data_IF_349652721221
#
_entry.id   IF_349652721221
#
_cell.length_a   1.000
_cell.length_b   1.000
_cell.length_c   1.000
_cell.angle_alpha   90.00
_cell.angle_beta   90.00
_cell.angle_gamma   90.00
#
_symmetry.space_group_name_H-M   'P 1'
#
loop_
_entity.id
_entity.type
_entity.pdbx_description
1 polymer ?
#
# COMPACT_ATOMS: atom_id res chain seq x y z
N UNK A 1 -54.44 -20.85 -14.60
CA UNK A 1 -54.02 -19.28 -14.37
C UNK A 1 -52.98 -18.40 -13.59
N UNK A 2 -52.56 -18.76 -12.94
CA UNK A 2 -51.78 -18.33 -11.34
C UNK A 2 -50.03 -18.47 -11.64
N UNK A 3 -49.78 -18.46 -12.56
CA UNK A 3 -48.10 -18.43 -12.60
C UNK A 3 -47.38 -17.65 -13.90
N UNK A 4 -48.28 -16.54 -14.11
CA UNK A 4 -47.58 -15.29 -14.70
C UNK A 4 -47.16 -14.05 -13.80
N UNK A 5 -47.49 -14.33 -13.33
CA UNK A 5 -47.72 -12.81 -12.37
C UNK A 5 -46.53 -12.33 -11.26
N UNK A 6 -45.57 -13.05 -11.00
CA UNK A 6 -44.74 -13.39 -10.33
C UNK A 6 -43.08 -13.26 -11.07
N UNK A 7 -42.90 -13.23 -12.02
CA UNK A 7 -41.70 -13.50 -12.88
C UNK A 7 -42.03 -11.52 -13.42
N UNK A 8 -42.49 -10.69 -13.22
CA UNK A 8 -42.63 -9.70 -13.72
C UNK A 8 -42.19 -8.06 -13.07
N UNK A 9 -42.47 -8.78 -11.11
CA UNK A 9 -42.21 -8.15 -10.40
C UNK A 9 -40.93 -8.38 -9.93
N UNK A 10 -39.70 -9.53 -10.27
CA UNK A 10 -38.31 -9.43 -9.85
C UNK A 10 -37.63 -9.08 -11.12
N UNK A 11 -38.00 -8.63 -12.30
CA UNK A 11 -37.54 -7.34 -13.18
C UNK A 11 -37.86 -6.23 -12.95
N UNK A 12 -38.49 -5.54 -12.17
CA UNK A 12 -38.50 -4.42 -12.13
C UNK A 12 -37.87 -3.79 -10.86
N UNK A 13 -37.25 -4.86 -10.37
CA UNK A 13 -36.10 -4.47 -9.01
C UNK A 13 -34.92 -4.47 -9.47
N UNK A 14 -34.64 -5.18 -10.44
CA UNK A 14 -33.21 -5.24 -10.86
C UNK A 14 -32.90 -3.88 -11.39
N UNK A 15 -33.96 -2.86 -12.29
CA UNK A 15 -33.73 -1.69 -12.62
C UNK A 15 -33.65 -0.73 -11.97
N UNK A 16 -34.25 -0.92 -10.54
CA UNK A 16 -33.67 0.55 -9.45
C UNK A 16 -32.42 0.45 -8.91
N UNK A 17 -31.67 -0.99 -8.77
CA UNK A 17 -30.24 -1.00 -7.87
C UNK A 17 -29.38 -0.52 -9.30
N UNK A 18 -29.29 -0.31 -10.60
CA UNK A 18 -28.80 -0.29 -11.59
C UNK A 18 -28.52 1.29 -12.07
N UNK A 19 -29.23 2.11 -11.70
CA UNK A 19 -29.66 3.80 -11.19
C UNK A 19 -28.64 4.52 -10.36
N UNK A 20 -28.17 3.88 -9.47
CA UNK A 20 -27.53 4.48 -8.46
C UNK A 20 -26.38 4.54 -8.41
N UNK A 21 -25.63 4.12 -9.90
CA UNK A 21 -24.19 4.40 -10.15
C UNK A 21 -23.82 5.51 -11.35
N UNK A 22 -24.53 5.75 -12.10
CA UNK A 22 -24.07 6.79 -12.97
C UNK A 22 -23.99 7.82 -12.74
N UNK A 23 -23.60 8.38 -11.89
CA UNK A 23 -23.38 9.81 -11.73
C UNK A 23 -21.77 10.52 -10.32
N UNK A 24 -21.06 9.41 -11.07
CA UNK A 24 -19.59 9.43 -10.64
C UNK A 24 -18.91 9.58 -11.88
N UNK A 25 -18.90 10.81 -12.46
CA UNK A 25 -17.89 11.32 -13.16
C UNK A 25 -16.28 11.15 -13.36
N UNK A 26 -16.44 10.27 -12.68
CA UNK A 26 -14.81 9.94 -12.66
C UNK A 26 -14.38 9.85 -13.96
N UNK A 27 -13.80 10.10 -14.76
CA UNK A 27 -13.13 9.73 -15.80
C UNK A 27 -12.28 8.52 -16.04
N UNK A 28 -12.55 7.22 -16.37
CA UNK A 28 -11.89 6.11 -16.51
C UNK A 28 -10.80 6.03 -17.31
N UNK A 29 -9.72 5.88 -17.00
CA UNK A 29 -8.79 6.01 -17.94
C UNK A 29 -8.99 4.76 -19.28
N UNK A 30 -8.96 5.20 -20.03
CA UNK A 30 -9.33 3.94 -21.39
C UNK A 30 -8.78 2.92 -20.94
N UNK A 31 -9.56 1.49 -20.73
CA UNK A 31 -8.83 0.06 -20.73
C UNK A 31 -7.37 -0.43 -21.43
N UNK A 32 -7.71 0.40 -22.97
CA UNK A 32 -5.90 -0.04 -24.09
C UNK A 32 -4.98 0.49 -23.30
N UNK A 33 -5.05 1.79 -22.36
CA UNK A 33 -4.24 2.35 -21.31
C UNK A 33 -3.51 1.73 -20.28
N UNK A 34 -4.48 1.44 -19.33
CA UNK A 34 -4.79 0.71 -18.22
C UNK A 34 -3.63 -0.83 -18.92
N UNK A 35 -4.62 -1.47 -20.32
CA UNK A 35 -3.95 -2.92 -20.42
C UNK A 35 -2.50 -2.74 -20.96
N UNK A 36 -2.16 -1.48 -21.47
CA UNK A 36 -0.59 -1.96 -21.98
C UNK A 36 0.31 -1.37 -20.64
N UNK A 37 0.25 -0.74 -19.60
CA UNK A 37 0.50 -0.31 -18.71
C UNK A 37 0.94 -1.89 -17.84
N UNK A 38 -0.63 -2.37 -18.02
CA UNK A 38 0.12 -3.83 -17.10
C UNK A 38 0.67 -5.06 -17.95
N UNK A 39 0.28 -4.61 -19.29
CA UNK A 39 1.33 -5.79 -20.00
C UNK A 39 2.79 -5.71 -19.79
N UNK A 40 3.19 -4.65 -19.54
CA UNK A 40 4.60 -4.07 -19.52
C UNK A 40 4.80 -4.18 -17.90
N UNK A 41 4.28 -4.19 -17.04
CA UNK A 41 4.41 -4.43 -15.85
C UNK A 41 4.53 -5.98 -15.77
N UNK A 42 3.53 -6.91 -16.15
CA UNK A 42 3.72 -8.49 -15.88
C UNK A 42 4.77 -9.19 -16.83
N UNK A 43 5.34 -8.30 -17.69
CA UNK A 43 6.66 -8.26 -18.21
C UNK A 43 7.85 -8.48 -17.53
N UNK A 44 8.12 -7.75 -16.51
CA UNK A 44 8.84 -6.98 -15.15
C UNK A 44 8.76 -8.54 -14.46
N UNK A 45 7.25 -8.96 -14.40
CA UNK A 45 7.61 -9.74 -13.51
C UNK A 45 7.89 -11.47 -13.81
N UNK A 46 8.53 -11.45 -15.03
CA UNK A 46 8.57 -12.98 -15.62
C UNK A 46 10.62 -13.10 -15.82
N UNK A 47 11.01 -12.43 -14.44
CA UNK A 47 12.23 -12.36 -14.65
C UNK A 47 12.81 -13.59 -14.44
N UNK A 48 14.11 -14.34 -14.84
CA UNK A 48 14.51 -15.79 -14.81
C UNK A 48 14.86 -16.01 -12.86
N UNK A 49 15.56 -14.72 -12.65
CA UNK A 49 15.82 -14.70 -11.13
C UNK A 49 15.26 -14.74 -10.15
N UNK A 50 13.65 -14.57 -10.61
CA UNK A 50 13.00 -14.59 -9.60
C UNK A 50 12.44 -15.64 -8.06
N UNK A 51 13.33 -16.85 -8.69
CA UNK A 51 13.33 -17.80 -7.60
C UNK A 51 14.78 -17.89 -7.16
N UNK A 52 15.35 -17.18 -7.40
CA UNK A 52 17.26 -17.13 -6.76
C UNK A 52 17.27 -16.80 -5.34
N UNK A 53 16.34 -15.99 -4.59
CA UNK A 53 16.19 -15.45 -3.81
C UNK A 53 14.69 -15.42 -3.18
N UNK A 54 14.71 -14.95 -1.39
CA UNK A 54 12.68 -14.82 -1.01
C UNK A 54 13.31 -13.58 -0.24
N UNK A 55 12.75 -12.66 -0.21
CA UNK A 55 12.60 -11.72 0.25
C UNK A 55 11.71 -11.61 1.95
N UNK A 56 12.05 -11.88 3.03
CA UNK A 56 11.44 -12.17 3.92
C UNK A 56 10.99 -10.58 5.26
N UNK A 57 11.94 -9.64 4.72
CA UNK A 57 11.41 -8.52 5.05
C UNK A 57 11.96 -6.95 4.32
N UNK A 58 11.17 -5.62 4.83
CA UNK A 58 11.49 -4.60 4.23
C UNK A 58 11.56 -3.69 5.31
N UNK A 59 12.44 -2.85 5.44
CA UNK A 59 12.26 -1.58 6.11
C UNK A 59 12.52 -0.50 5.38
N UNK A 60 11.36 0.02 5.03
CA UNK A 60 11.44 1.33 3.99
C UNK A 60 10.46 2.61 5.09
N UNK A 61 12.11 3.68 4.53
CA UNK A 61 12.15 5.21 5.24
C UNK A 61 11.97 5.84 4.09
N UNK A 62 10.77 6.34 4.46
CA UNK A 62 10.76 7.61 3.25
C UNK A 62 10.22 9.10 4.22
N UNK A 63 11.33 10.26 3.75
CA UNK A 63 10.84 11.51 3.54
C UNK A 63 10.47 12.36 2.65
N UNK A 64 8.99 12.95 2.59
CA UNK A 64 8.20 13.18 2.03
C UNK A 64 8.22 14.96 1.61
N UNK A 65 8.72 15.04 0.75
CA UNK A 65 8.04 16.71 0.41
C UNK A 65 6.99 16.78 -0.28
N UNK A 66 5.87 17.48 0.34
CA UNK A 66 4.71 17.81 0.07
C UNK A 66 4.98 18.93 -1.38
N UNK A 67 5.40 19.81 -0.88
CA UNK A 67 4.99 21.07 -1.75
C UNK A 67 6.54 20.74 -2.87
N UNK A 68 7.62 19.81 -2.98
CA UNK A 68 8.31 19.79 -4.12
C UNK A 68 7.39 18.44 -4.69
N UNK A 69 6.90 17.27 -3.84
CA UNK A 69 6.59 16.36 -4.46
C UNK A 69 7.33 15.45 -4.77
N UNK A 70 8.24 15.40 -4.17
CA UNK A 70 9.56 14.49 -4.02
C UNK A 70 9.67 13.81 -2.47
N UNK A 71 9.80 12.38 -3.15
CA UNK A 71 9.99 11.10 -1.61
C UNK A 71 11.84 11.37 -2.16
N UNK A 72 12.31 10.96 -0.48
CA UNK A 72 13.60 10.51 -0.40
C UNK A 72 13.73 9.33 0.62
N UNK A 73 14.12 8.19 -0.07
CA UNK A 73 13.69 7.13 0.70
C UNK A 73 15.37 6.08 0.84
N UNK A 74 14.88 5.03 1.71
CA UNK A 74 16.19 4.38 2.87
C UNK A 74 15.26 3.12 2.38
N UNK A 75 15.83 1.98 1.50
CA UNK A 75 15.23 0.71 1.51
C UNK A 75 16.33 -0.36 1.87
N UNK A 76 16.07 -1.18 3.41
CA UNK A 76 17.11 -2.29 3.54
C UNK A 76 16.18 -3.26 2.99
N UNK A 77 16.14 -3.97 2.43
CA UNK A 77 15.72 -5.60 1.47
C UNK A 77 16.74 -6.71 2.25
N UNK A 78 15.68 -7.55 3.21
CA UNK A 78 16.10 -8.62 4.10
C UNK A 78 16.17 -10.37 3.41
N UNK A 79 17.14 -10.91 2.42
CA UNK A 79 16.42 -11.89 1.70
C UNK A 79 17.22 -13.21 2.20
N UNK A 80 17.06 -14.47 1.80
CA UNK A 80 17.28 -15.26 1.47
C UNK A 80 18.03 -15.81 0.32
N UNK A 81 19.16 -16.35 0.38
CA UNK A 81 19.34 -16.77 -0.91
C UNK A 81 18.59 -18.29 -1.17
N UNK A 82 18.10 -18.17 -2.26
CA UNK A 82 17.80 -19.93 -2.67
C UNK A 82 18.53 -20.41 -3.65
N UNK A 83 19.71 -20.21 -4.15
CA UNK A 83 20.65 -21.04 -4.79
C UNK A 83 22.22 -20.62 -3.81
N UNK A 84 23.04 -21.39 -4.28
CA UNK A 84 23.97 -21.12 -4.13
C UNK A 84 25.22 -20.45 -4.89
N UNK A 85 25.92 -19.36 -4.60
CA UNK A 85 26.81 -18.70 -5.03
C UNK A 85 25.69 -17.39 -5.80
N UNK A 86 24.82 -17.04 -4.82
CA UNK A 86 24.01 -16.15 -5.20
C UNK A 86 25.28 -14.73 -5.69
N UNK A 87 25.27 -13.58 -6.19
CA UNK A 87 26.35 -12.82 -6.14
C UNK A 87 25.73 -11.53 -6.64
N UNK A 88 24.24 -11.72 -7.22
CA UNK A 88 23.80 -10.44 -8.09
C UNK A 88 22.41 -10.77 -7.74
N UNK A 89 21.30 -9.67 -7.72
CA UNK A 89 20.01 -9.37 -7.54
C UNK A 89 19.34 -8.64 -8.26
N UNK A 90 18.63 -8.79 -8.30
CA UNK A 90 17.34 -7.62 -9.31
C UNK A 90 16.15 -6.98 -8.82
N UNK A 91 15.70 -5.96 -7.94
CA UNK A 91 15.02 -5.43 -7.83
C UNK A 91 13.81 -4.72 -9.17
N UNK A 92 12.74 -4.62 -9.00
CA UNK A 92 11.54 -3.68 -9.84
C UNK A 92 11.74 -2.44 -9.16
N UNK A 93 12.08 -1.60 -10.05
CA UNK A 93 12.22 -0.06 -9.95
C UNK A 93 12.08 0.98 -10.47
N UNK A 94 10.86 2.09 -10.90
CA UNK A 94 10.56 2.82 -11.94
C UNK A 94 11.91 3.47 -12.38
N UNK A 95 12.08 3.61 -13.43
CA UNK A 95 13.11 4.36 -14.17
C UNK A 95 13.15 5.93 -14.12
N UNK A 96 12.27 6.46 -14.19
CA UNK A 96 11.72 7.89 -13.69
C UNK A 96 11.90 8.04 -12.24
N UNK A 97 12.79 6.97 -11.06
CA UNK A 97 13.21 7.35 -9.74
C UNK A 97 15.17 7.32 -10.21
N UNK A 98 15.81 8.18 -8.72
CA UNK A 98 17.19 7.86 -9.02
C UNK A 98 17.65 7.50 -7.97
N UNK A 99 18.43 5.67 -8.32
CA UNK A 99 19.11 5.53 -7.44
C UNK A 99 20.50 5.89 -6.89
N UNK A 100 20.71 6.96 -5.75
CA UNK A 100 21.73 7.83 -5.55
C UNK A 100 23.01 7.13 -4.74
N UNK A 101 22.47 5.19 -4.13
CA UNK A 101 23.66 4.83 -3.72
C UNK A 101 23.06 3.64 -3.51
N UNK A 102 24.07 2.46 -3.30
CA UNK A 102 23.42 0.96 -2.58
C UNK A 102 24.18 0.62 -1.51
N UNK A 103 23.72 1.22 0.10
CA UNK A 103 24.31 1.01 1.14
C UNK A 103 25.03 0.29 1.89
N UNK A 104 24.75 -1.40 1.75
CA UNK A 104 24.87 -2.46 2.31
C UNK A 104 24.82 -3.75 1.61
N UNK A 105 26.05 -4.17 1.92
CA UNK A 105 26.03 -5.37 0.58
C UNK A 105 26.19 -5.33 -0.93
N UNK A 106 26.07 -4.10 -1.50
CA UNK A 106 26.30 -3.89 -2.73
C UNK A 106 27.49 -3.29 -3.09
N UNK A 107 27.88 -4.14 -4.05
CA UNK A 107 29.35 -3.78 -4.59
C UNK A 107 29.52 -2.37 -5.94
N UNK A 108 28.07 -3.16 -6.25
CA UNK A 108 27.80 -2.14 -7.33
C UNK A 108 26.45 -2.32 -8.42
N UNK A 109 25.82 -1.14 -9.20
CA UNK A 109 24.40 -1.29 -9.51
C UNK A 109 24.11 -0.56 -10.78
N UNK A 110 23.31 -0.94 -11.37
CA UNK A 110 22.91 -0.57 -12.50
C UNK A 110 20.92 -0.84 -12.60
N UNK A 111 21.17 0.68 -12.87
CA UNK A 111 19.49 1.32 -12.69
C UNK A 111 19.12 1.39 -14.15
N UNK A 112 18.04 0.26 -15.24
CA UNK A 112 17.48 0.73 -16.21
C UNK A 112 16.04 0.21 -16.60
N UNK A 113 15.49 0.34 -17.36
CA UNK A 113 13.86 -0.41 -17.85
C UNK A 113 13.31 -0.84 -16.84
N UNK A 114 13.10 -0.09 -15.36
CA UNK A 114 12.91 -0.21 -14.41
C UNK A 114 13.00 -1.35 -13.67
N UNK A 115 14.08 -1.84 -13.83
CA UNK A 115 15.34 -2.94 -13.20
C UNK A 115 16.44 -2.28 -12.77
N UNK A 116 16.39 -2.54 -11.13
CA UNK A 116 17.54 -2.47 -10.20
C UNK A 116 18.50 -3.52 -10.49
N UNK A 117 19.27 -3.85 -10.62
CA UNK A 117 20.32 -4.37 -11.00
C UNK A 117 21.88 -4.46 -10.03
N UNK A 118 21.65 -5.10 -8.59
CA UNK A 118 22.50 -5.20 -7.62
C UNK A 118 23.48 -5.87 -8.16
N UNK A 119 24.71 -6.04 -8.55
CA UNK A 119 26.51 -6.59 -7.80
C UNK A 119 26.13 -6.97 -6.54
N UNK A 120 26.54 -7.75 -5.92
CA UNK A 120 27.01 -8.14 -4.10
C UNK A 120 28.08 -8.35 -4.20
N UNK A 121 28.38 -7.46 -2.77
CA UNK A 121 30.06 -7.40 -2.21
C UNK A 121 30.24 -8.74 -2.13
N UNK A 122 29.80 -9.85 -2.80
CA UNK A 122 30.30 -11.15 -1.89
C UNK A 122 29.44 -12.40 -2.84
N UNK A 123 29.67 -13.23 -2.50
CA UNK A 123 29.30 -14.50 -3.08
C UNK A 123 28.05 -15.12 -1.80
N UNK A 124 26.99 -15.35 -1.88
CA UNK A 124 26.49 -15.54 -0.96
C UNK A 124 25.22 -16.86 -0.70
N UNK A 125 25.57 -18.03 0.32
CA UNK A 125 24.75 -19.35 -0.34
C UNK A 125 23.68 -19.71 0.64
N UNK A 126 22.85 -20.78 -0.14
CA UNK A 126 21.66 -20.91 0.57
C UNK A 126 21.54 -21.66 2.32
N UNK A 127 20.73 -20.85 2.89
CA UNK A 127 20.90 -20.42 4.26
C UNK A 127 21.45 -19.33 5.26
N UNK A 128 22.20 -18.38 4.49
CA UNK A 128 23.01 -17.29 4.48
C UNK A 128 22.19 -16.52 4.50
N UNK A 129 21.98 -15.24 5.54
CA UNK A 129 21.07 -13.89 5.48
C UNK A 129 21.48 -12.82 4.80
N UNK A 130 20.92 -12.28 4.31
CA UNK A 130 21.81 -11.12 3.45
C UNK A 130 20.63 -9.89 3.39
N UNK A 131 21.24 -8.79 3.71
CA UNK A 131 20.69 -7.13 3.56
C UNK A 131 21.15 -6.42 2.76
N UNK A 132 20.02 -5.51 1.93
CA UNK A 132 20.73 -4.67 1.04
C UNK A 132 20.04 -3.81 0.55
N UNK A 133 20.59 -2.41 0.88
CA UNK A 133 20.41 -0.94 1.69
C UNK A 133 20.47 -0.53 0.27
N UNK A 134 19.36 0.54 -0.07
CA UNK A 134 19.21 1.57 -0.88
C UNK A 134 18.78 2.69 -0.86
N UNK A 135 19.79 3.41 -1.31
CA UNK A 135 19.01 4.89 -0.98
C UNK A 135 18.63 5.66 -2.50
N UNK A 136 17.69 6.53 -2.55
CA UNK A 136 16.72 6.57 -3.65
C UNK A 136 16.19 8.18 -3.44
N UNK A 137 15.94 9.08 -4.44
CA UNK A 137 14.90 10.00 -4.22
C UNK A 137 13.84 10.29 -5.92
N UNK A 138 13.28 10.68 -5.90
CA UNK A 138 12.62 11.24 -7.44
C UNK A 138 11.10 11.58 -6.73
N UNK A 139 10.99 11.83 -7.98
CA UNK A 139 9.14 12.55 -7.97
C UNK A 139 8.48 10.63 -8.33
N UNK A 140 7.80 9.81 -7.46
CA UNK A 140 7.29 9.23 -8.07
C UNK A 140 6.11 8.79 -9.04
N UNK A 141 6.27 7.98 -9.98
CA UNK A 141 5.19 7.77 -11.79
C UNK A 141 4.02 7.40 -10.97
N UNK A 142 2.93 8.43 -11.19
CA UNK A 142 1.65 7.98 -11.44
C UNK A 142 1.12 6.97 -12.17
N UNK A 143 1.46 6.23 -12.11
CA UNK A 143 1.04 4.68 -12.85
C UNK A 143 -0.50 3.94 -12.62
N UNK A 144 -0.97 2.95 -13.15
CA UNK A 144 -2.12 2.31 -12.84
C UNK A 144 -3.17 2.62 -12.08
N UNK A 145 -3.25 2.59 -11.00
CA UNK A 145 -4.41 2.93 -10.73
C UNK A 145 -4.08 3.63 -8.79
N UNK A 146 -2.70 4.77 -9.72
CA UNK A 146 -2.29 6.00 -8.81
C UNK A 146 -1.54 5.03 -7.48
N UNK A 147 -0.41 4.49 -8.24
CA UNK A 147 0.18 3.98 -7.43
C UNK A 147 1.20 4.55 -6.22
N UNK A 148 1.84 5.85 -6.32
CA UNK A 148 1.84 6.95 -5.58
C UNK A 148 0.94 8.39 -6.21
N UNK A 149 0.24 9.09 -5.44
CA UNK A 149 -0.07 10.03 -6.12
C UNK A 149 -0.29 11.53 -4.71
N UNK A 150 0.12 12.24 -5.32
CA UNK A 150 -0.09 13.63 -4.60
C UNK A 150 -1.05 14.03 -4.88
N UNK A 151 -1.79 15.01 -4.21
CA UNK A 151 -2.86 15.60 -4.29
C UNK A 151 -3.42 16.27 -3.23
N UNK A 152 -5.04 16.24 -3.47
CA UNK A 152 -5.81 17.61 -2.23
C UNK A 152 -7.14 16.59 -1.76
N UNK A 153 -7.52 16.65 -0.60
CA UNK A 153 -8.56 15.63 0.00
C UNK A 153 -9.83 15.72 -1.07
N UNK A 154 -10.28 14.62 -1.81
CA UNK A 154 -11.79 14.88 -2.27
C UNK A 154 -11.41 15.58 -3.67
N UNK A 155 -9.83 15.59 -4.35
CA UNK A 155 -9.14 16.01 -5.48
C UNK A 155 -9.98 17.51 -5.71
N UNK A 156 -9.88 18.00 -4.38
CA UNK A 156 -10.55 19.58 -4.23
C UNK A 156 -9.08 20.30 -3.90
N UNK A 157 -8.44 21.07 -5.06
CA UNK A 157 -7.34 22.36 -4.86
C UNK A 157 -7.28 23.24 -3.34
N UNK A 158 -8.57 23.42 -2.89
CA UNK A 158 -8.63 24.40 -2.29
C UNK A 158 -8.81 23.79 -0.88
N UNK A 159 -9.03 21.97 -0.68
CA UNK A 159 -8.46 21.54 0.54
C UNK A 159 -7.09 21.36 1.33
N UNK A 160 -6.56 20.55 2.07
CA UNK A 160 -5.66 19.99 2.74
C UNK A 160 -5.18 19.12 1.54
N UNK A 161 -3.71 19.30 1.09
CA UNK A 161 -2.88 18.13 0.72
C UNK A 161 -3.44 16.45 1.08
N UNK A 162 -2.91 15.93 0.36
CA UNK A 162 -3.50 14.48 0.69
C UNK A 162 -2.06 13.58 0.08
N UNK A 163 -1.72 12.55 0.18
CA UNK A 163 -0.71 12.16 -0.54
C UNK A 163 -1.20 10.27 0.03
N UNK A 164 -1.46 9.50 -0.98
CA UNK A 164 -1.89 8.00 -1.05
C UNK A 164 -1.43 7.05 -2.02
N UNK A 165 -1.76 6.05 -2.05
CA UNK A 165 -0.64 4.62 -2.51
C UNK A 165 -2.19 4.20 -2.85
N UNK A 166 -2.00 3.37 -4.26
CA UNK A 166 -2.91 2.16 -4.68
C UNK A 166 -1.88 1.35 -5.60
N UNK A 167 -1.48 0.54 -5.45
CA UNK A 167 -0.22 0.33 -5.85
C UNK A 167 -0.53 -1.26 -6.90
N UNK A 168 -1.82 -1.78 -6.46
CA UNK A 168 -2.25 -3.29 -7.01
C UNK A 168 -1.95 -2.82 -8.96
N UNK A 169 -1.75 -4.51 -9.31
CA UNK A 169 -0.80 -5.46 -8.84
C UNK A 169 0.35 -5.74 -8.95
N UNK A 170 1.29 -4.23 -9.60
CA UNK A 170 2.30 -4.02 -10.08
C UNK A 170 3.13 -2.64 -9.50
N UNK A 171 2.18 -1.88 -8.87
CA UNK A 171 2.59 -0.65 -8.94
C UNK A 171 3.47 -0.41 -7.89
N UNK A 172 4.23 -1.01 -6.55
CA UNK A 172 4.83 -0.80 -5.59
C UNK A 172 6.50 -0.21 -5.97
N UNK A 173 7.09 -0.87 -7.17
CA UNK A 173 8.19 -0.25 -8.15
C UNK A 173 8.08 1.30 -8.62
N UNK A 174 6.36 2.04 -8.52
CA UNK A 174 6.72 2.98 -8.53
C UNK A 174 7.21 4.22 -7.68
N UNK A 175 7.28 3.61 -5.96
CA UNK A 175 7.56 4.84 -4.94
C UNK A 175 8.32 4.24 -4.50
N UNK A 176 9.07 2.53 -4.24
CA UNK A 176 10.40 2.17 -3.53
C UNK A 176 10.36 0.84 -4.58
N UNK A 177 11.99 0.24 -4.32
CA UNK A 177 12.69 -0.58 -4.64
C UNK A 177 12.27 -1.64 -4.05
N UNK A 178 11.95 -3.25 -4.89
CA UNK A 178 10.74 -3.85 -4.21
C UNK A 178 11.12 -5.34 -5.10
N UNK A 179 10.90 -6.77 -4.70
CA UNK A 179 10.59 -7.79 -5.80
C UNK A 179 9.39 -7.96 -5.80
N UNK A 180 8.72 -7.12 -6.76
CA UNK A 180 7.16 -6.50 -6.71
C UNK A 180 6.77 -7.63 -7.74
N UNK A 181 6.90 -8.39 -7.23
CA UNK A 181 5.95 -10.43 -7.33
C UNK A 181 4.88 -10.32 -6.36
N UNK A 182 3.84 -10.72 -6.82
CA UNK A 182 2.55 -11.24 -5.65
C UNK A 182 2.68 -12.59 -5.49
N UNK A 183 3.56 -13.44 -5.52
CA UNK A 183 3.90 -14.68 -5.17
C UNK A 183 4.73 -14.53 -3.85
N UNK A 184 5.56 -13.43 -3.89
CA UNK A 184 6.91 -13.52 -2.74
C UNK A 184 6.33 -12.20 -1.83
N UNK A 185 6.49 -12.99 -0.98
CA UNK A 185 5.53 -12.23 0.40
C UNK A 185 6.09 -12.12 1.57
N UNK A 186 6.88 -11.16 1.51
CA UNK A 186 7.64 -10.27 2.73
C UNK A 186 6.47 -10.80 3.82
N UNK A 187 7.43 -11.97 5.18
CA UNK A 187 6.96 -11.74 6.43
C UNK A 187 6.51 -10.94 6.69
N UNK A 188 6.91 -9.55 7.14
CA UNK A 188 6.94 -8.59 7.85
C UNK A 188 7.39 -7.41 7.41
N UNK A 189 7.12 -6.18 7.18
CA UNK A 189 7.00 -4.89 7.19
C UNK A 189 7.46 -3.74 8.05
N UNK A 190 8.13 -2.69 8.08
CA UNK A 190 8.62 -1.68 8.46
C UNK A 190 8.34 -0.45 8.02
N UNK A 191 7.79 0.83 8.23
CA UNK A 191 7.83 1.48 7.48
C UNK A 191 7.89 2.74 8.31
N UNK A 192 8.54 3.77 8.02
CA UNK A 192 8.77 5.08 8.47
C UNK A 192 8.73 6.51 7.36
N UNK A 193 7.31 6.87 7.97
CA UNK A 193 7.58 8.31 7.33
C UNK A 193 7.33 9.65 7.64
N UNK A 194 8.22 9.99 7.44
CA UNK A 194 8.50 11.66 7.64
C UNK A 194 7.85 12.67 6.89
N UNK A 195 7.19 13.36 7.50
CA UNK A 195 6.50 14.36 6.97
C UNK A 195 6.24 15.51 7.76
N UNK A 196 5.40 16.59 7.07
CA UNK A 196 5.17 18.03 7.51
C UNK A 196 4.39 17.23 9.08
N UNK A 197 4.63 18.03 10.26
CA UNK A 197 4.12 17.23 11.63
C UNK A 197 2.95 17.84 11.19
N UNK A 198 2.05 18.56 10.67
CA UNK A 198 0.60 19.03 10.64
C UNK A 198 -0.39 17.83 9.97
N UNK A 199 0.51 16.60 9.21
CA UNK A 199 -0.34 15.59 9.12
C UNK A 199 -0.30 14.35 9.39
N UNK A 200 -1.23 13.90 9.43
CA UNK A 200 -0.93 12.21 10.23
C UNK A 200 -0.80 11.48 8.74
N UNK A 201 0.18 10.58 9.28
CA UNK A 201 0.44 9.46 8.52
C UNK A 201 0.43 7.99 8.97
N UNK A 202 -0.53 6.87 7.42
CA UNK A 202 -0.86 6.29 8.19
C UNK A 202 -0.72 4.91 7.46
N UNK A 203 -0.28 4.14 7.55
CA UNK A 203 -0.03 2.73 7.07
C UNK A 203 -0.31 1.55 7.81
N UNK A 204 0.43 0.35 7.04
CA UNK A 204 -0.02 -1.36 7.45
C UNK A 204 -0.12 -1.24 9.01
N UNK A 205 -0.31 -2.14 9.29
CA UNK A 205 0.02 -2.88 10.64
C UNK A 205 -0.18 -1.89 12.25
N UNK A 206 0.73 -1.90 13.21
CA UNK A 206 0.70 -1.36 14.18
C UNK A 206 1.54 -0.08 14.43
N UNK A 207 0.99 1.30 14.73
CA UNK A 207 2.18 2.48 15.25
C UNK A 207 2.95 2.09 16.42
N UNK A 208 4.23 2.08 15.88
CA UNK A 208 5.17 2.07 16.67
C UNK A 208 6.00 3.15 17.42
N UNK A 209 5.58 3.85 17.09
CA UNK A 209 5.74 5.53 17.19
C UNK A 209 5.62 6.73 16.49
N UNK A 210 5.49 7.87 17.16
CA UNK A 210 5.15 9.59 16.31
C UNK A 210 6.56 10.04 17.21
N UNK A 211 7.28 10.86 16.28
CA UNK A 211 8.27 11.76 17.05
C UNK A 211 8.23 13.03 16.48
N UNK A 212 8.39 14.06 16.95
CA UNK A 212 8.21 15.49 16.43
C UNK A 212 9.66 15.87 16.19
N UNK A 213 10.31 15.89 15.19
CA UNK A 213 11.60 16.39 15.06
C UNK A 213 11.92 18.14 15.19
N UNK A 214 13.05 18.51 14.93
CA UNK A 214 13.36 20.09 15.26
C UNK A 214 13.19 20.90 14.17
N UNK A 215 12.99 20.08 13.34
CA UNK A 215 12.99 21.18 11.77
C UNK A 215 11.40 20.94 11.63
N UNK A 216 10.27 21.21 12.14
CA UNK A 216 8.50 21.19 12.36
C UNK A 216 8.27 19.59 10.90
N UNK A 217 8.90 18.90 11.19
CA UNK A 217 8.21 17.42 10.65
C UNK A 217 8.08 16.68 11.97
N UNK A 218 7.14 15.61 10.91
CA UNK A 218 7.31 14.41 12.06
C UNK A 218 7.05 12.77 11.45
N UNK A 219 8.19 12.03 12.48
CA UNK A 219 8.56 10.84 11.95
C UNK A 219 7.62 9.98 12.54
N UNK A 220 6.77 8.63 11.85
CA UNK A 220 5.60 8.40 12.06
C UNK A 220 6.02 6.50 12.11
N UNK A 221 6.36 6.08 12.70
CA UNK A 221 6.87 4.54 12.09
C UNK A 221 5.65 3.42 12.82
N UNK A 222 5.23 2.60 11.78
CA UNK A 222 4.19 1.50 11.39
C UNK A 222 5.16 -0.29 11.06
N UNK A 223 4.48 -0.99 11.72
CA UNK A 223 5.26 -2.47 11.73
C UNK A 223 4.30 -3.39 11.64
N UNK A 224 4.17 -4.02 10.23
CA UNK A 224 3.47 -5.28 9.87
C UNK A 224 3.61 -6.16 10.22
N UNK A 225 3.48 -7.20 10.67
CA UNK A 225 3.87 -8.87 11.00
C UNK A 225 3.30 -10.40 10.48
N UNK A 226 2.33 -9.80 9.45
CA UNK A 226 2.21 -10.66 8.49
C UNK A 226 2.69 -10.46 6.96
N UNK A 227 2.71 -11.72 6.89
CA UNK A 227 3.44 -11.79 5.04
C UNK A 227 2.48 -10.69 4.29
N UNK A 228 3.28 -10.15 3.57
CA UNK A 228 2.48 -8.61 2.61
C UNK A 228 3.01 -9.18 1.53
N UNK A 229 2.17 -8.98 0.36
CA UNK A 229 2.82 -8.61 -0.99
C UNK A 229 2.87 -7.19 -0.97
N UNK A 230 4.08 -6.81 -2.13
CA UNK A 230 4.40 -5.22 -2.29
C UNK A 230 3.07 -4.42 -2.44
N UNK A 231 2.48 -4.78 -2.88
CA UNK A 231 1.32 -3.65 -3.93
C UNK A 231 0.01 -3.37 -2.90
N UNK A 232 0.17 -4.43 -1.46
CA UNK A 232 -0.51 -3.43 -0.12
C UNK A 232 0.18 -3.14 0.28
N UNK A 233 1.20 -3.15 0.83
CA UNK A 233 2.06 -1.76 1.33
C UNK A 233 1.69 -0.91 0.58
N UNK A 234 1.40 0.43 2.18
CA UNK A 234 0.22 1.62 1.51
C UNK A 234 0.42 2.05 2.42
N UNK A 235 0.18 3.85 2.18
CA UNK A 235 0.34 5.04 2.75
C UNK A 235 -1.07 6.08 2.18
N UNK A 236 -1.32 6.83 3.63
CA UNK A 236 -2.09 7.46 3.19
C UNK A 236 -1.61 9.32 4.11
N UNK A 237 -1.63 9.93 3.94
CA UNK A 237 -1.07 10.95 4.42
C UNK A 237 -1.89 12.59 4.19
N UNK A 238 -2.25 13.07 5.35
CA UNK A 238 -3.32 14.33 5.33
C UNK A 238 -3.47 14.49 6.69
N UNK A 239 -4.04 15.81 7.01
CA UNK A 239 -4.80 16.22 8.07
C UNK A 239 -6.42 15.20 8.43
N UNK A 240 -6.25 14.23 9.18
CA UNK A 240 -7.32 13.68 9.97
C UNK A 240 -8.02 13.92 10.99
N UNK A 241 -9.35 13.41 10.73
CA UNK A 241 -9.95 13.35 12.27
C UNK A 241 -9.92 12.28 12.07
N UNK A 242 -9.48 11.37 13.99
CA UNK A 242 -9.01 10.39 14.05
C UNK A 242 -10.11 9.23 15.33
N UNK A 243 -10.55 8.44 15.19
CA UNK A 243 -10.95 7.73 16.18
C UNK A 243 -10.91 6.47 16.51
N UNK A 244 -10.57 5.62 17.55
CA UNK A 244 -10.71 4.09 17.72
C UNK A 244 -11.79 3.88 18.68
N UNK A 245 -12.00 2.77 18.23
CA UNK A 245 -13.02 1.63 18.97
C UNK A 245 -12.14 0.33 19.98
N UNK A 246 -12.44 -1.30 20.50
CA UNK A 246 -12.01 -2.10 20.63
C UNK A 246 -12.72 -2.90 20.31
N UNK A 247 -13.36 -4.00 19.11
CA UNK A 247 -13.49 -4.90 18.75
C UNK A 247 -13.08 -5.67 20.02
N UNK A 248 -14.11 -6.79 20.23
CA UNK A 248 -14.36 -7.85 20.99
C UNK A 248 -14.44 -8.90 20.45
N UNK A 249 -13.65 -10.14 20.21
CA UNK A 249 -14.27 -11.67 19.72
C UNK A 249 -15.05 -12.43 20.28
N UNK A 250 -15.85 -13.40 19.93
CA UNK A 250 -16.09 -14.45 21.29
C UNK A 250 -15.68 -15.22 21.77
N UNK A 251 -14.15 -15.49 20.95
CA UNK A 251 -13.12 -16.04 22.06
C UNK A 251 -12.40 -15.37 23.34
N UNK A 252 -12.99 -14.28 23.79
CA UNK A 252 -11.80 -13.22 24.16
C UNK A 252 -11.03 -12.73 23.78
N UNK A 253 -10.26 -12.43 22.75
CA UNK A 253 -9.42 -11.64 22.33
C UNK A 253 -10.29 -9.95 21.75
N UNK A 254 -9.11 -9.03 21.69
CA UNK A 254 -9.87 -7.88 21.05
C UNK A 254 -8.62 -6.95 19.84
N UNK A 255 -9.41 -6.25 19.07
CA UNK A 255 -8.24 -5.54 18.07
C UNK A 255 -9.35 -4.14 18.42
N UNK A 256 -8.05 -3.51 17.89
CA UNK A 256 -8.76 -2.17 17.51
C UNK A 256 -9.28 -1.82 16.13
N UNK A 257 -10.02 -1.59 16.23
CA UNK A 257 -10.83 -0.39 14.68
C UNK A 257 -10.31 0.98 14.56
N UNK A 258 -9.73 1.33 13.66
CA UNK A 258 -8.78 2.27 13.70
C UNK A 258 -8.95 3.59 12.78
N UNK A 259 -9.85 4.56 12.67
CA UNK A 259 -10.79 5.40 11.62
C UNK A 259 -10.15 6.77 11.45
N UNK A 260 -9.53 6.80 9.99
CA UNK A 260 -9.24 8.13 10.02
C UNK A 260 -9.83 8.63 8.90
N UNK A 261 -10.68 10.23 9.20
CA UNK A 261 -11.44 10.44 8.27
C UNK A 261 -11.25 12.13 7.51
N UNK A 262 -11.36 12.35 6.63
CA UNK A 262 -11.18 13.93 6.25
C UNK A 262 -12.01 14.62 6.87
N UNK A 263 -11.60 15.89 7.93
CA UNK A 263 -12.46 16.75 9.01
C UNK A 263 -13.51 17.25 8.40
N UNK A 264 -14.00 17.56 7.00
CA UNK A 264 -14.90 18.06 6.26
C UNK A 264 -15.74 16.80 6.02
N UNK A 265 -15.99 15.87 5.97
CA UNK A 265 -16.26 14.44 5.68
C UNK A 265 -16.73 13.61 7.24
N UNK A 266 -15.70 14.02 8.41
CA UNK A 266 -16.58 13.42 10.22
C UNK A 266 -17.81 14.15 10.64
N UNK A 267 -18.39 14.31 9.60
CA UNK A 267 -19.86 14.33 10.40
C UNK A 267 -20.76 13.10 11.54
N UNK A 268 -20.92 13.43 11.84
CA UNK A 268 -22.19 12.65 12.87
C UNK A 268 -22.65 11.03 12.50
N UNK A 269 -23.59 11.69 11.13
CA UNK A 269 -24.26 10.53 10.59
C UNK A 269 -23.14 9.55 10.06
N UNK A 270 -21.46 10.17 9.20
CA UNK A 270 -20.71 9.81 8.66
C UNK A 270 -19.92 8.59 9.96
N UNK A 271 -19.38 9.29 11.02
CA UNK A 271 -18.64 8.25 11.92
C UNK A 271 -20.05 7.04 12.23
N UNK A 272 -21.24 7.16 12.29
CA UNK A 272 -22.27 6.45 12.65
C UNK A 272 -22.35 5.06 11.78
N UNK A 273 -22.11 5.39 10.44
CA UNK A 273 -21.70 4.28 9.28
C UNK A 273 -20.37 3.77 9.34
N UNK A 274 -18.95 4.41 9.92
CA UNK A 274 -18.18 3.96 10.01
C UNK A 274 -17.81 2.94 11.05
N UNK A 275 -18.29 3.01 11.88
CA UNK A 275 -18.54 2.89 13.09
C UNK A 275 -19.42 1.16 13.46
N UNK A 276 -20.22 0.73 11.95
CA UNK A 276 -21.13 -0.66 11.31
C UNK A 276 -19.46 -1.55 11.33
N UNK A 277 -18.83 -1.33 11.34
CA UNK A 277 -17.56 -2.23 11.08
C UNK A 277 -17.48 -3.06 12.00
N UNK A 278 -17.61 -2.99 13.04
CA UNK A 278 -17.36 -4.19 13.84
C UNK A 278 -18.87 -4.96 13.98
N UNK A 279 -19.75 -4.73 13.96
CA UNK A 279 -20.63 -5.46 13.20
C UNK A 279 -20.55 -6.02 11.85
N UNK A 280 -19.94 -5.29 11.17
CA UNK A 280 -19.50 -6.62 9.94
C UNK A 280 -18.87 -7.54 9.94
N UNK A 281 -17.79 -6.95 10.78
CA UNK A 281 -16.73 -8.25 11.23
C UNK A 281 -17.07 -9.41 12.42
N UNK A 282 -18.17 -9.44 13.17
CA UNK A 282 -18.93 -10.29 13.73
C UNK A 282 -20.05 -10.96 12.40
N UNK A 283 -20.29 -10.78 11.60
CA UNK A 283 -21.17 -11.35 10.90
C UNK A 283 -19.99 -12.12 10.22
N UNK A 284 -18.96 -11.76 9.61
CA UNK A 284 -18.12 -11.92 8.68
C UNK A 284 -17.21 -13.17 9.39
N UNK A 285 -17.19 -12.94 10.48
CA UNK A 285 -16.29 -13.89 11.55
C UNK A 285 -17.09 -14.89 11.72
N UNK A 286 -18.58 -14.82 12.17
CA UNK A 286 -19.36 -16.24 11.43
C UNK A 286 -19.68 -16.87 10.97
N UNK A 287 -19.59 -16.32 9.43
CA UNK A 287 -19.75 -17.37 8.16
C UNK A 287 -17.89 -17.68 8.14
N UNK A 288 -16.79 -16.44 7.85
CA UNK A 288 -15.42 -17.04 7.70
C UNK A 288 -14.60 -17.81 8.05
N UNK A 289 -15.16 -17.35 9.52
CA UNK A 289 -13.85 -17.00 10.66
C UNK A 289 -13.57 -16.23 11.12
N UNK A 290 -12.51 -16.09 12.16
CA UNK A 290 -12.11 -15.19 13.02
C UNK A 290 -11.43 -14.28 11.62
N UNK A 291 -11.47 -12.77 12.05
CA UNK A 291 -10.56 -11.94 11.15
C UNK A 291 -9.14 -11.62 11.39
N UNK A 292 -8.55 -13.10 10.14
CA UNK A 292 -7.10 -12.86 9.75
C UNK A 292 -5.42 -12.52 10.83
N UNK A 293 -6.34 -10.58 10.92
CA UNK A 293 -4.97 -10.02 10.82
C UNK A 293 -5.67 -9.53 12.55
N UNK A 294 -6.41 -10.43 13.65
CA UNK A 294 -6.77 -9.90 14.41
C UNK A 294 -5.88 -9.59 15.75
N UNK A 295 -4.53 -9.95 15.58
CA UNK A 295 -3.39 -9.28 15.99
C UNK A 295 -2.93 -8.26 16.30
N UNK A 296 -3.00 -7.40 15.38
CA UNK A 296 -3.04 -6.44 14.53
C UNK A 296 -4.30 -5.10 15.04
N UNK A 297 -4.74 -4.66 13.32
CA UNK A 297 -6.07 -3.69 13.66
C UNK A 297 -6.83 -3.95 12.41
N UNK A 298 -8.31 -3.44 12.68
CA UNK A 298 -8.84 -3.24 10.82
C UNK A 298 -8.71 -1.48 11.11
N UNK A 299 -7.95 -1.12 9.93
CA UNK A 299 -7.56 0.30 9.71
C UNK A 299 -8.63 1.04 8.50
N UNK A 300 -9.43 2.01 8.30
CA UNK A 300 -10.50 2.81 7.68
C UNK A 300 -9.36 4.06 7.53
N UNK A 301 -8.63 4.38 6.34
CA UNK A 301 -8.74 5.67 5.95
C UNK A 301 -9.06 6.54 4.64
N UNK A 302 -9.46 7.60 4.99
CA UNK A 302 -9.99 8.00 3.78
C UNK A 302 -9.05 8.48 2.94
N UNK A 303 -9.38 8.06 1.32
CA UNK A 303 -7.90 8.90 0.24
C UNK A 303 -8.85 9.35 -0.76
N UNK A 304 -8.42 10.25 -1.93
CA UNK A 304 -8.52 10.80 -2.68
C UNK A 304 -9.74 9.88 -4.13
N UNK A 305 -9.25 8.83 -3.55
CA UNK A 305 -9.88 7.56 -4.72
C UNK A 305 -11.80 7.39 -4.69
N UNK A 306 -12.36 7.46 -6.15
CA UNK A 306 -13.34 7.09 -5.68
C UNK A 306 -13.93 5.83 -5.35
N UNK A 307 -13.46 4.94 -5.02
CA UNK A 307 -13.44 3.67 -4.47
C UNK A 307 -13.00 3.22 -2.86
N UNK A 308 -12.72 2.08 -2.72
CA UNK A 308 -12.37 1.54 -1.57
C UNK A 308 -10.96 0.45 -2.13
N UNK A 309 -9.48 0.30 -1.53
CA UNK A 309 -8.75 -0.49 -1.55
C UNK A 309 -8.37 -1.65 -0.42
N UNK A 310 -8.83 -2.57 -0.46
CA UNK A 310 -8.42 -3.64 0.71
C UNK A 310 -6.97 -3.87 0.69
N UNK A 311 -6.50 -2.92 1.22
CA UNK A 311 -4.68 -2.97 1.92
C UNK A 311 -4.63 -4.08 3.09
N UNK A 312 -3.68 -4.70 3.39
CA UNK A 312 -3.55 -5.50 4.31
C UNK A 312 -3.38 -4.82 5.45
#
# INVERSE_FOLDING_TARGET
MKKFTLLISILLLGSTFAQVYENTNVPCKPISEMASHYSALAKASQRADIFDYDVHYYNIELDINIDTEIIYGNVEVHLLPEVDNLESIQLDFASGMTVDAVTVNGANFNHFYDLLSITLDGSYNVGESLVVGIQYHGHPLQGGFQAFAFGHQGNNPSRPPMISTLSEPYGARSWWPCKDVPTDKADSVRISLTTDAAFDAVSNGMLVSETLNSDDTKTTIWEHKYPITTYLVSLAITDYTYWTEMHHFADGDSMPLEYWMYPSSATAPMVERWNRTAGMIDIFSDYFGKYPFAEEKYGMAQFQWGGAMEHQ
#
